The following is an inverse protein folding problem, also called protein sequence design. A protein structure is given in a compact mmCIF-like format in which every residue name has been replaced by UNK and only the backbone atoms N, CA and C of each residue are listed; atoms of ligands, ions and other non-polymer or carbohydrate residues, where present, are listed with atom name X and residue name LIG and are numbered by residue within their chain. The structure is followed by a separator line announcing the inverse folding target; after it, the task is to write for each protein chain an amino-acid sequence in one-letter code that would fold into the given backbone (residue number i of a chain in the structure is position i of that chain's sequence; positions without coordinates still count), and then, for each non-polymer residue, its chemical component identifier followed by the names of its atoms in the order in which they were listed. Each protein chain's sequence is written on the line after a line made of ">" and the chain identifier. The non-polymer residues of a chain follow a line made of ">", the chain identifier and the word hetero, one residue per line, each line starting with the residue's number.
data_IF_785973794798
#
_entry.id   IF_785973794798
#
_cell.length_a   1.000
_cell.length_b   1.000
_cell.length_c   1.000
_cell.angle_alpha   90.00
_cell.angle_beta   90.00
_cell.angle_gamma   90.00
#
_symmetry.space_group_name_H-M   'P 1'
#
loop_
_entity.id
_entity.type
_entity.pdbx_description
1 polymer ?
#
# COMPACT_ATOMS: atom_id res chain seq x y z
N UNK A 1 6.23 -2.28 -4.39
CA UNK A 1 6.41 -0.98 -4.77
C UNK A 1 7.94 -0.33 -4.10
N UNK A 2 8.33 -0.60 -3.09
CA UNK A 2 9.28 0.40 -2.22
C UNK A 2 10.41 -0.59 -2.88
N UNK A 3 10.42 -1.99 -2.50
CA UNK A 3 11.46 -3.25 -2.99
C UNK A 3 11.42 -3.64 -4.21
N UNK A 4 10.19 -3.13 -4.95
CA UNK A 4 10.51 -3.37 -6.68
C UNK A 4 10.87 -1.87 -7.27
N UNK A 5 11.53 -1.07 -6.56
CA UNK A 5 11.95 0.21 -7.08
C UNK A 5 13.17 0.12 -6.57
N UNK A 6 13.93 -0.68 -5.88
CA UNK A 6 14.88 -0.76 -5.24
C UNK A 6 15.49 -2.18 -6.26
N UNK A 7 14.73 -2.91 -6.30
CA UNK A 7 14.93 -4.30 -7.64
C UNK A 7 15.50 -3.94 -8.86
N UNK A 8 14.90 -3.03 -9.19
CA UNK A 8 14.75 -1.94 -10.75
C UNK A 8 15.84 -1.02 -10.59
N UNK A 9 16.25 -0.63 -9.55
CA UNK A 9 17.24 0.49 -9.28
C UNK A 9 18.76 0.06 -9.09
N UNK A 10 18.39 -1.17 -8.79
CA UNK A 10 20.01 -1.75 -8.13
C UNK A 10 20.44 -2.72 -9.65
N UNK A 11 19.53 -3.12 -10.34
CA UNK A 11 19.33 -3.42 -12.11
C UNK A 11 19.66 -2.67 -13.18
N UNK A 12 19.27 -0.94 -13.22
CA UNK A 12 18.98 -0.04 -13.94
C UNK A 12 20.97 -0.55 -13.54
N UNK A 13 21.77 -0.10 -13.36
CA UNK A 13 23.40 0.11 -13.59
C UNK A 13 23.99 -0.54 -14.32
N UNK A 14 23.48 -1.30 -15.02
CA UNK A 14 23.97 -2.89 -16.03
C UNK A 14 23.47 -2.99 -17.25
N UNK A 15 22.42 -1.80 -17.81
CA UNK A 15 21.74 -1.46 -19.12
C UNK A 15 22.27 -0.76 -20.13
N UNK A 16 22.70 -1.36 -20.86
CA UNK A 16 23.33 -0.34 -21.79
C UNK A 16 23.03 1.14 -22.42
N UNK A 17 23.89 1.75 -22.75
CA UNK A 17 23.60 3.32 -23.11
C UNK A 17 22.54 3.86 -24.20
N UNK A 18 21.61 2.77 -24.37
CA UNK A 18 20.89 3.39 -26.07
C UNK A 18 19.29 3.03 -25.94
N UNK A 19 18.90 2.49 -24.99
CA UNK A 19 17.53 2.30 -24.41
C UNK A 19 16.49 3.54 -23.76
N UNK A 20 15.90 4.69 -24.47
CA UNK A 20 15.40 5.47 -24.31
C UNK A 20 13.95 5.52 -23.18
N UNK A 21 14.50 6.69 -22.64
CA UNK A 21 13.66 7.11 -21.34
C UNK A 21 11.93 6.83 -21.28
N UNK A 22 12.57 5.37 -19.94
CA UNK A 22 11.59 4.70 -18.89
C UNK A 22 10.88 6.00 -17.60
N UNK A 23 10.60 7.09 -18.25
CA UNK A 23 9.86 7.94 -17.37
C UNK A 23 8.97 7.44 -17.04
N UNK A 24 9.22 7.09 -15.71
CA UNK A 24 8.02 6.27 -15.41
C UNK A 24 7.06 7.48 -14.90
N UNK A 25 5.80 7.33 -15.61
CA UNK A 25 4.64 8.31 -15.80
C UNK A 25 3.94 7.93 -14.39
N UNK A 26 3.97 8.91 -13.54
CA UNK A 26 3.23 9.03 -12.69
C UNK A 26 1.64 8.68 -12.13
N UNK A 27 0.63 8.31 -13.58
CA UNK A 27 0.28 7.66 -13.86
C UNK A 27 0.30 5.76 -13.68
N UNK A 28 1.39 5.65 -14.02
CA UNK A 28 1.56 4.07 -14.04
C UNK A 28 2.03 3.73 -12.24
N UNK A 29 2.47 4.77 -11.27
CA UNK A 29 2.89 4.37 -10.15
C UNK A 29 1.29 4.57 -9.30
N UNK A 30 0.59 5.26 -9.66
CA UNK A 30 -0.61 5.50 -9.07
C UNK A 30 -1.83 4.09 -9.27
N UNK A 31 -1.60 3.80 -10.43
CA UNK A 31 -2.19 2.71 -10.68
C UNK A 31 -2.01 1.21 -10.23
N UNK A 32 -0.24 1.18 -9.75
CA UNK A 32 0.31 -0.11 -8.88
C UNK A 32 -0.33 0.52 -7.59
N UNK A 33 -0.29 1.81 -7.28
CA UNK A 33 -0.83 2.05 -5.71
C UNK A 33 -2.01 1.53 -5.47
N UNK A 34 -3.43 1.87 -6.30
CA UNK A 34 -4.42 1.22 -6.15
C UNK A 34 -4.65 0.09 -6.49
N UNK A 35 -4.19 -0.94 -7.36
CA UNK A 35 -4.31 -2.08 -7.05
C UNK A 35 -3.21 -3.18 -6.44
N UNK A 36 -2.23 -2.47 -5.67
CA UNK A 36 -1.90 -2.86 -4.09
C UNK A 36 -2.90 -2.92 -2.78
N UNK A 37 -4.18 -1.70 -2.91
CA UNK A 37 -4.59 -1.71 -2.41
C UNK A 37 -5.88 -2.58 -2.23
N UNK A 38 -6.04 -3.05 -3.66
CA UNK A 38 -7.38 -3.66 -3.52
C UNK A 38 -6.90 -5.01 -3.33
N UNK A 39 -5.99 -5.33 -3.98
CA UNK A 39 -5.13 -7.22 -3.57
C UNK A 39 -5.19 -6.71 -2.02
N UNK A 40 -4.63 -5.82 -0.85
CA UNK A 40 -4.63 -6.15 0.55
C UNK A 40 -6.17 -5.91 1.11
N UNK A 41 -7.25 -5.00 0.32
CA UNK A 41 -8.14 -5.50 0.81
C UNK A 41 -8.77 -6.54 0.55
N UNK A 42 -8.37 -7.22 -0.53
CA UNK A 42 -9.39 -8.32 -0.94
C UNK A 42 -9.09 -9.96 -0.23
N UNK A 43 -7.39 -9.54 -0.24
CA UNK A 43 -6.91 -10.95 1.06
C UNK A 43 -7.59 -10.59 2.16
N UNK A 44 -7.86 -9.71 3.02
CA UNK A 44 -8.88 -9.22 4.19
C UNK A 44 -9.72 -9.88 4.49
N UNK A 45 -11.00 -9.61 2.96
CA UNK A 45 -12.19 -10.17 3.08
C UNK A 45 -12.15 -11.83 2.51
N UNK A 46 -11.25 -12.09 1.88
CA UNK A 46 -11.45 -13.39 1.43
C UNK A 46 -10.94 -14.19 2.72
N UNK A 47 -9.43 -13.62 3.41
CA UNK A 47 -9.48 -14.72 4.91
C UNK A 47 -10.36 -14.92 5.76
N UNK A 48 -11.10 -13.48 6.21
CA UNK A 48 -12.11 -12.99 6.66
C UNK A 48 -13.01 -14.51 6.61
N UNK A 49 -13.94 -14.08 4.66
CA UNK A 49 -14.39 -15.53 4.72
C UNK A 49 -14.03 -16.58 5.07
N UNK A 50 -12.89 -16.81 4.45
CA UNK A 50 -12.99 -18.82 4.79
C UNK A 50 -12.79 -18.96 6.17
N UNK A 51 -12.38 -17.65 7.12
CA UNK A 51 -12.66 -18.35 9.09
C UNK A 51 -14.23 -18.22 9.55
N UNK A 52 -14.82 -17.67 9.25
CA UNK A 52 -16.15 -17.32 9.08
C UNK A 52 -17.34 -18.05 8.37
N UNK A 53 -16.85 -18.14 7.23
CA UNK A 53 -17.55 -18.84 6.62
C UNK A 53 -19.05 -18.10 5.80
N UNK A 54 -19.35 -16.98 6.26
CA UNK A 54 -20.07 -15.74 6.03
C UNK A 54 -19.53 -14.44 5.67
N UNK A 55 -20.45 -14.43 4.35
CA UNK A 55 -19.25 -13.21 3.52
C UNK A 55 -19.97 -12.06 4.35
N UNK A 56 -20.92 -11.97 4.70
CA UNK A 56 -21.22 -10.74 5.40
C UNK A 56 -20.62 -9.78 6.45
N UNK A 57 -20.39 -10.41 7.62
CA UNK A 57 -19.02 -10.68 8.50
C UNK A 57 -17.95 -10.61 8.10
N UNK A 58 -17.27 -11.04 6.79
CA UNK A 58 -15.85 -10.92 6.04
C UNK A 58 -16.06 -9.34 5.62
N UNK A 59 -16.90 -8.80 4.79
CA UNK A 59 -17.65 -7.50 4.69
C UNK A 59 -17.04 -6.74 5.85
N UNK A 60 -17.85 -6.87 6.82
CA UNK A 60 -17.87 -5.86 7.91
C UNK A 60 -16.14 -5.96 8.60
N UNK A 61 -15.34 -6.64 8.55
CA UNK A 61 -14.02 -6.94 8.70
C UNK A 61 -13.27 -6.31 8.12
N UNK A 62 -13.61 -6.19 6.80
CA UNK A 62 -12.80 -5.24 5.36
C UNK A 62 -12.60 -3.51 5.92
N UNK A 63 -13.98 -3.75 6.07
CA UNK A 63 -14.81 -2.61 6.31
C UNK A 63 -14.51 -1.90 7.62
N UNK A 64 -14.28 -2.59 8.95
CA UNK A 64 -13.82 -2.07 10.05
C UNK A 64 -11.81 -1.69 10.17
N UNK A 65 -11.21 -2.89 9.17
CA UNK A 65 -10.41 -2.28 8.90
C UNK A 65 -9.93 -1.19 8.28
N UNK A 66 -10.40 -0.84 7.42
CA UNK A 66 -10.04 0.23 6.30
C UNK A 66 -10.39 1.62 7.59
N UNK A 67 -11.92 1.79 8.24
CA UNK A 67 -11.50 2.54 9.20
C UNK A 67 -10.51 2.64 9.95
N UNK A 68 -10.12 1.43 11.19
CA UNK A 68 -9.34 1.16 11.63
C UNK A 68 -7.50 1.83 11.34
N UNK A 69 -7.33 1.62 9.91
CA UNK A 69 -5.76 2.20 9.47
C UNK A 69 -6.38 3.76 9.45
N UNK A 70 -7.63 4.33 9.39
CA UNK A 70 -7.65 5.60 8.86
C UNK A 70 -7.67 6.14 10.11
N UNK A 71 -8.19 5.94 11.02
CA UNK A 71 -8.25 6.84 12.42
C UNK A 71 -6.74 5.89 13.16
N UNK A 72 -6.15 5.23 12.84
CA UNK A 72 -4.65 4.90 13.63
C UNK A 72 -4.09 5.78 13.04
N UNK A 73 -3.69 6.28 11.39
CA UNK A 73 -2.77 7.32 10.96
C UNK A 73 -3.19 8.28 11.55
N UNK A 74 -4.34 9.25 11.34
CA UNK A 74 -5.06 10.29 12.37
C UNK A 74 -4.53 10.30 13.22
N UNK A 75 -4.63 9.64 14.26
CA UNK A 75 -4.04 9.81 15.70
C UNK A 75 -2.18 9.85 15.80
N UNK A 76 -1.68 8.71 14.93
CA UNK A 76 -0.38 8.63 14.81
C UNK A 76 0.22 9.96 14.16
N UNK A 77 -0.67 10.37 13.13
CA UNK A 77 -0.37 12.20 12.97
C UNK A 77 -0.45 13.33 14.08
N UNK A 78 -1.21 13.05 14.61
CA UNK A 78 -2.03 13.66 15.84
C UNK A 78 -0.65 13.49 17.30
N UNK A 79 -0.59 12.29 17.01
CA UNK A 79 0.59 12.21 18.96
C UNK A 79 1.63 12.41 17.99
N UNK A 80 2.43 12.35 17.07
CA UNK A 80 3.34 13.22 16.41
C UNK A 80 3.59 14.58 16.11
N UNK A 81 2.33 15.07 16.13
CA UNK A 81 2.74 16.36 16.03
C UNK A 81 2.44 17.05 17.31
N UNK A 82 1.98 16.37 18.45
CA UNK A 82 2.65 16.85 20.24
C UNK A 82 3.85 16.22 20.35
N UNK A 83 4.39 15.22 20.01
CA UNK A 83 5.59 15.13 20.09
C UNK A 83 6.27 15.75 19.67
N UNK A 84 7.19 16.82 20.54
CA UNK A 84 7.86 17.53 19.77
C UNK A 84 9.29 16.95 19.54
N UNK A 85 9.49 15.85 18.48
CA UNK A 85 10.55 15.29 18.46
C UNK A 85 12.05 16.02 18.07
N UNK A 86 12.81 16.96 18.95
CA UNK A 86 13.60 18.12 18.19
C UNK A 86 13.59 19.15 18.49
N UNK A 87 13.67 19.47 19.70
CA UNK A 87 14.11 20.83 20.09
C UNK A 87 15.80 19.83 21.10
#
# INVERSE_FOLDING_TARGET
>A
MFLDYLWLNKNSSKLEPGTQNLEERPERSILKSITWRIVGTADTVIISWIVTGELTLAFSIGFVELLSKMILYFVHERVWNRVRWGK
#
